data_IF_608619707415
#
_entry.id   IF_608619707415
#
_cell.length_a   1.000
_cell.length_b   1.000
_cell.length_c   1.000
_cell.angle_alpha   90.00
_cell.angle_beta   90.00
_cell.angle_gamma   90.00
#
_symmetry.space_group_name_H-M   'P 1'
#
loop_
_entity.id
_entity.type
_entity.pdbx_description
1 polymer ?
#
# COMPACT_ATOMS: atom_id res chain seq x y z
N UNK A 1 -4.14 29.05 0.98
CA UNK A 1 -4.11 27.57 0.41
C UNK A 1 -5.64 27.09 0.18
N UNK A 2 -6.27 26.68 -0.88
CA UNK A 2 -7.61 25.71 -1.12
C UNK A 2 -7.66 24.36 -0.65
N UNK A 3 -8.67 23.95 -0.58
CA UNK A 3 -9.33 22.62 -0.13
C UNK A 3 -8.36 21.55 -1.49
N UNK A 4 -8.51 22.18 -2.89
CA UNK A 4 -8.40 21.54 -3.90
C UNK A 4 -6.77 21.33 -4.06
N UNK A 5 -5.89 22.35 -3.46
CA UNK A 5 -4.33 22.43 -3.14
C UNK A 5 -3.93 21.44 -2.44
N UNK A 6 -4.57 20.96 -1.20
CA UNK A 6 -4.23 20.17 -0.31
C UNK A 6 -4.69 18.50 -0.84
N UNK A 7 -5.71 18.23 -1.56
CA UNK A 7 -6.09 17.40 -2.23
C UNK A 7 -4.73 17.04 -3.46
N UNK A 8 -4.18 17.59 -3.72
CA UNK A 8 -3.39 18.06 -5.45
C UNK A 8 -2.08 17.54 -4.78
N UNK A 9 -1.43 17.58 -3.28
CA UNK A 9 -0.52 17.32 -3.09
C UNK A 9 -0.03 16.01 -2.84
N UNK A 10 -1.52 15.27 -1.94
CA UNK A 10 -1.52 14.58 -1.60
C UNK A 10 -1.30 13.06 -3.16
N UNK A 11 -2.05 13.59 -4.25
CA UNK A 11 -1.81 13.08 -5.26
C UNK A 11 -0.74 13.05 -5.88
N UNK A 12 0.01 14.26 -6.10
CA UNK A 12 1.15 13.96 -6.75
C UNK A 12 2.46 13.72 -5.97
N UNK A 13 2.64 13.96 -4.81
CA UNK A 13 3.36 12.80 -3.91
C UNK A 13 3.23 11.47 -4.07
N UNK A 14 1.93 10.57 -4.81
CA UNK A 14 1.61 9.75 -4.73
C UNK A 14 2.27 9.20 -6.00
N UNK A 15 1.87 10.15 -6.98
CA UNK A 15 2.78 10.29 -9.08
C UNK A 15 4.12 10.13 -8.69
N UNK A 16 4.51 11.00 -7.97
CA UNK A 16 6.25 11.27 -7.46
C UNK A 16 6.89 9.81 -7.04
N UNK A 17 6.27 8.83 -6.11
CA UNK A 17 6.69 7.88 -5.79
C UNK A 17 6.51 6.53 -6.94
N UNK A 18 5.45 7.01 -7.40
CA UNK A 18 5.05 5.51 -8.59
C UNK A 18 5.08 6.63 -10.05
N UNK A 19 5.70 6.65 -10.43
CA UNK A 19 5.90 7.71 -11.94
C UNK A 19 5.21 6.29 -12.94
N UNK A 20 5.63 5.23 -12.52
CA UNK A 20 4.76 3.69 -13.52
C UNK A 20 3.32 4.34 -13.43
N UNK A 21 2.57 4.40 -12.32
CA UNK A 21 1.13 5.00 -12.31
C UNK A 21 0.49 5.67 -13.34
N UNK A 22 0.95 6.62 -14.28
CA UNK A 22 0.54 7.31 -15.68
C UNK A 22 0.90 6.33 -16.41
N UNK A 23 1.40 5.03 -16.86
CA UNK A 23 0.71 4.13 -17.99
C UNK A 23 0.04 3.40 -16.85
N UNK A 24 0.03 3.03 -15.53
CA UNK A 24 -0.94 2.12 -14.92
C UNK A 24 -2.27 2.61 -15.07
N UNK A 25 -2.64 3.70 -14.76
CA UNK A 25 -4.17 4.40 -14.23
C UNK A 25 -5.49 4.14 -15.69
N UNK A 26 -4.48 4.07 -16.63
CA UNK A 26 -5.74 3.76 -17.87
C UNK A 26 -6.23 2.43 -18.06
N UNK A 27 -5.60 1.58 -17.49
CA UNK A 27 -5.91 0.24 -17.17
C UNK A 27 -7.22 0.14 -15.80
N UNK A 28 -7.17 0.56 -14.89
CA UNK A 28 -8.27 1.37 -14.33
C UNK A 28 -9.46 1.74 -14.88
N UNK A 29 -10.67 1.24 -14.50
CA UNK A 29 -12.43 1.81 -14.79
C UNK A 29 -12.28 3.37 -14.62
N UNK A 30 -12.47 4.35 -15.44
CA UNK A 30 -12.44 5.78 -15.40
C UNK A 30 -13.07 5.91 -14.32
N UNK A 31 -14.06 5.29 -13.45
CA UNK A 31 -14.80 6.01 -12.36
C UNK A 31 -14.16 5.57 -11.46
N UNK A 32 -13.19 4.66 -11.49
CA UNK A 32 -12.58 4.02 -10.16
C UNK A 32 -11.09 4.66 -9.94
N UNK A 33 -10.74 5.90 -10.94
CA UNK A 33 -9.35 6.37 -11.07
C UNK A 33 -9.10 7.36 -9.82
N UNK A 34 -10.20 7.88 -9.77
CA UNK A 34 -9.94 9.45 -8.93
C UNK A 34 -10.02 8.38 -6.66
N UNK A 35 -10.73 7.41 -7.02
CA UNK A 35 -10.80 7.19 -6.04
C UNK A 35 -9.59 6.19 -5.52
N UNK A 36 -8.89 5.21 -7.13
CA UNK A 36 -7.86 4.57 -6.15
C UNK A 36 -6.86 5.93 -6.35
N UNK A 37 -6.33 6.98 -6.54
CA UNK A 37 -5.64 7.61 -6.88
C UNK A 37 -5.56 8.17 -5.02
N UNK A 38 -6.65 8.51 -4.44
CA UNK A 38 -7.15 9.08 -3.33
C UNK A 38 -6.71 7.60 -2.07
N UNK A 39 -7.22 6.95 -2.12
CA UNK A 39 -6.39 5.37 -1.71
C UNK A 39 -5.20 5.13 -1.61
N UNK A 40 -4.64 5.24 -2.34
CA UNK A 40 -3.28 4.91 -2.60
C UNK A 40 -2.34 5.78 -1.83
N UNK A 41 -2.92 7.37 -2.19
CA UNK A 41 -2.44 8.18 -1.49
C UNK A 41 -2.13 8.00 0.16
N UNK A 42 -3.64 7.80 0.43
CA UNK A 42 -3.93 7.23 1.92
C UNK A 42 -2.98 6.23 2.95
N UNK A 43 -3.07 4.78 1.93
CA UNK A 43 -1.67 4.18 2.13
C UNK A 43 -0.41 4.70 2.10
N UNK A 44 0.05 5.08 1.13
CA UNK A 44 1.41 6.07 1.22
C UNK A 44 1.46 6.68 2.51
N UNK A 45 0.75 7.67 3.12
CA UNK A 45 0.77 8.60 4.43
C UNK A 45 0.93 7.53 5.49
N UNK A 46 0.64 6.05 5.22
CA UNK A 46 0.69 5.34 6.79
C UNK A 46 2.16 4.46 6.28
N UNK A 47 2.77 4.12 5.08
CA UNK A 47 4.26 3.41 4.69
C UNK A 47 4.83 4.23 5.07
N UNK A 48 4.90 5.91 4.82
CA UNK A 48 5.55 7.31 5.31
C UNK A 48 5.82 6.83 7.13
N UNK A 49 4.91 6.95 7.91
CA UNK A 49 4.71 6.61 9.50
C UNK A 49 5.51 5.75 10.01
N UNK A 50 5.09 4.03 8.76
CA UNK A 50 6.26 3.00 9.26
C UNK A 50 7.55 2.76 9.23
N UNK A 51 7.89 4.22 8.25
CA UNK A 51 9.14 4.03 7.25
C UNK A 51 10.12 5.71 7.87
N UNK A 52 9.88 6.08 9.42
CA UNK A 52 10.17 7.31 10.02
C UNK A 52 11.59 7.26 10.10
N UNK A 53 12.24 8.45 9.56
CA UNK A 53 13.94 8.48 10.35
C UNK A 53 13.44 9.08 11.75
N UNK A 54 14.16 8.61 12.70
CA UNK A 54 14.99 9.20 13.88
C UNK A 54 13.41 8.98 14.84
N UNK A 55 13.36 10.16 15.64
CA UNK A 55 12.33 9.82 16.62
C UNK A 55 10.84 9.41 16.22
N UNK A 56 10.41 8.66 16.40
CA UNK A 56 9.07 7.94 15.84
C UNK A 56 7.61 8.93 16.38
N UNK A 57 7.80 9.72 17.95
CA UNK A 57 6.62 10.28 18.17
C UNK A 57 6.18 10.89 17.56
N UNK A 58 6.35 11.64 16.76
CA UNK A 58 5.55 12.79 15.60
C UNK A 58 5.06 11.67 14.58
N UNK A 59 5.87 11.03 14.10
CA UNK A 59 5.14 9.67 13.19
C UNK A 59 3.91 9.07 14.10
N UNK A 60 4.13 8.50 15.72
CA UNK A 60 2.76 7.87 16.27
C UNK A 60 1.66 8.92 16.39
N UNK A 61 1.83 10.13 16.89
CA UNK A 61 1.27 11.16 16.71
C UNK A 61 -0.08 11.35 16.01
N UNK A 62 0.88 11.34 14.25
CA UNK A 62 0.45 11.49 13.07
C UNK A 62 -0.31 10.24 12.95
N UNK A 63 -0.06 8.85 13.51
CA UNK A 63 -0.53 7.75 13.41
C UNK A 63 -2.01 7.78 14.36
N UNK A 64 -2.48 7.65 15.35
CA UNK A 64 -3.54 8.57 15.79
C UNK A 64 -4.15 9.13 15.34
N UNK A 65 -3.99 10.46 15.34
CA UNK A 65 -4.45 11.57 14.25
C UNK A 65 -4.96 10.35 13.03
N UNK A 66 -4.68 9.80 12.39
CA UNK A 66 -5.55 8.73 11.62
C UNK A 66 -6.30 8.17 11.79
N UNK A 67 -6.00 7.31 12.39
CA UNK A 67 -7.24 6.10 13.26
C UNK A 67 -7.99 7.33 13.67
N UNK A 68 -8.14 8.50 14.69
CA UNK A 68 -9.32 8.85 14.70
C UNK A 68 -9.83 9.18 13.71
N UNK A 69 -9.46 10.08 12.81
CA UNK A 69 -9.98 10.73 11.37
C UNK A 69 -10.90 9.55 10.66
N UNK A 70 -10.57 8.18 10.44
CA UNK A 70 -10.99 7.01 10.26
C UNK A 70 -12.39 6.66 10.41
N UNK A 71 -12.14 6.73 11.88
CA UNK A 71 -13.72 6.67 12.86
C UNK A 71 -14.51 7.32 12.69
N UNK A 72 -13.82 9.03 11.77
CA UNK A 72 -14.67 9.67 11.80
C UNK A 72 -15.78 9.51 10.36
N UNK A 73 -14.71 9.38 9.48
CA UNK A 73 -15.30 8.88 8.14
C UNK A 73 -16.55 7.53 8.49
N UNK A 74 -16.06 6.97 9.63
CA UNK A 74 -17.52 5.94 9.64
C UNK A 74 -18.89 6.50 9.86
N UNK A 75 -18.75 7.86 10.82
CA UNK A 75 -20.01 8.60 10.68
C UNK A 75 -20.45 9.69 9.89
N UNK A 76 -19.52 9.57 8.63
CA UNK A 76 -19.43 11.23 7.62
C UNK A 76 -18.75 12.57 8.34
N UNK A 77 -17.64 12.47 8.70
CA UNK A 77 -17.43 13.61 9.48
C UNK A 77 -16.33 13.89 9.07
N UNK A 78 -15.45 13.82 7.91
CA UNK A 78 -14.06 13.68 7.27
C UNK A 78 -14.20 15.17 7.18
N UNK A 79 -12.93 15.51 7.58
CA UNK A 79 -12.24 16.92 7.40
C UNK A 79 -10.94 17.24 6.67
N UNK A 80 -10.39 15.74 6.56
CA UNK A 80 -9.24 15.45 5.67
C UNK A 80 -9.59 15.63 3.89
N UNK A 81 -8.64 16.16 3.31
CA UNK A 81 -9.07 16.12 1.76
C UNK A 81 -9.07 14.75 1.28
N UNK A 82 -8.12 13.71 1.61
CA UNK A 82 -8.54 12.66 1.07
C UNK A 82 -10.22 12.09 1.52
N UNK A 83 -10.50 12.29 2.75
CA UNK A 83 -11.47 11.75 3.17
C UNK A 83 -12.93 12.17 2.49
N UNK A 84 -12.78 13.72 2.09
CA UNK A 84 -13.60 14.25 0.72
C UNK A 84 -13.83 13.35 -0.25
N UNK A 85 -12.86 12.56 -1.07
CA UNK A 85 -13.29 11.53 -1.88
C UNK A 85 -13.42 10.00 -1.49
N UNK A 86 -13.17 9.60 -0.13
CA UNK A 86 -13.19 8.12 0.36
C UNK A 86 -13.85 8.14 1.17
N UNK A 87 -14.98 8.86 2.07
CA UNK A 87 -15.73 8.92 3.41
C UNK A 87 -16.58 8.62 2.53
N UNK A 88 -17.16 9.27 1.53
CA UNK A 88 -18.64 8.60 1.12
C UNK A 88 -19.17 7.36 0.43
N UNK A 89 -17.76 6.74 0.35
CA UNK A 89 -17.82 5.71 0.30
C UNK A 89 -18.26 4.66 1.83
N UNK A 90 -19.00 3.81 1.74
CA UNK A 90 -19.43 2.79 2.75
C UNK A 90 -18.50 1.50 3.52
N UNK A 91 -17.23 1.92 3.56
CA UNK A 91 -16.13 0.91 3.87
C UNK A 91 -16.27 0.43 5.26
N UNK A 92 -15.73 -0.51 5.69
CA UNK A 92 -15.08 -0.23 6.94
C UNK A 92 -13.78 -0.01 7.68
N UNK A 93 -14.18 1.52 7.79
CA UNK A 93 -13.15 2.81 8.36
C UNK A 93 -12.86 2.23 9.70
N UNK A 94 -13.56 1.70 10.49
CA UNK A 94 -13.80 1.65 11.93
C UNK A 94 -12.61 0.52 12.20
N UNK A 95 -12.69 -0.47 11.73
CA UNK A 95 -11.81 -1.53 11.05
C UNK A 95 -10.80 -1.59 11.20
N UNK A 96 -10.36 -0.71 9.86
CA UNK A 96 -8.96 -0.51 9.19
C UNK A 96 -8.40 0.94 10.72
N UNK A 97 -9.03 1.58 10.69
CA UNK A 97 -8.48 2.09 11.75
C UNK A 97 -8.28 1.40 13.17
N UNK A 98 -8.52 0.51 13.58
CA UNK A 98 -8.04 -0.86 14.93
C UNK A 98 -7.22 -1.39 14.63
N UNK A 99 -6.52 -1.86 13.20
CA UNK A 99 -5.71 -2.33 12.66
C UNK A 99 -3.97 -1.27 12.60
N UNK A 100 -4.45 0.29 12.72
CA UNK A 100 -3.12 0.86 12.30
C UNK A 100 -2.04 0.96 13.20
N UNK A 101 -2.26 0.82 14.54
CA UNK A 101 -1.19 0.16 15.20
C UNK A 101 0.41 -0.87 14.63
N UNK A 102 -0.50 -1.98 13.87
CA UNK A 102 0.67 -2.44 12.99
C UNK A 102 1.52 -1.77 12.49
N UNK A 103 1.29 -0.29 11.80
CA UNK A 103 2.61 0.27 11.64
C UNK A 103 3.90 0.45 12.50
N UNK A 104 3.25 0.93 13.64
CA UNK A 104 4.49 0.77 14.74
C UNK A 104 5.19 -0.19 14.99
N UNK A 105 4.15 -1.65 15.67
CA UNK A 105 4.51 -2.87 15.35
C UNK A 105 5.58 -3.18 14.04
N UNK A 106 5.70 -2.85 13.19
CA UNK A 106 6.09 -3.77 11.81
C UNK A 106 7.56 -2.32 12.09
N UNK A 107 7.75 -1.57 12.68
CA UNK A 107 9.19 -0.57 13.01
C UNK A 107 9.85 -1.87 13.23
N UNK A 108 9.75 -2.24 15.03
CA UNK A 108 10.42 -3.45 15.37
C UNK A 108 11.19 -4.37 14.28
N UNK A 109 12.32 -4.83 14.48
CA UNK A 109 12.89 -5.85 13.44
C UNK A 109 12.27 -7.23 13.66
N UNK A 110 11.78 -8.13 12.79
CA UNK A 110 11.69 -9.34 12.90
C UNK A 110 11.93 -10.32 13.42
N UNK A 111 11.69 -11.50 13.95
CA UNK A 111 12.73 -13.01 13.83
C UNK A 111 12.36 -13.50 12.71
N UNK A 112 11.59 -13.71 11.79
CA UNK A 112 11.17 -14.64 10.74
C UNK A 112 10.67 -13.51 10.10
N UNK A 113 9.95 -14.25 8.58
CA UNK A 113 9.24 -13.71 7.96
C UNK A 113 7.97 -13.80 8.35
N UNK A 114 7.79 -15.24 9.11
CA UNK A 114 6.30 -15.84 9.57
C UNK A 114 5.80 -14.20 10.59
N UNK A 115 6.89 -14.11 11.46
CA UNK A 115 6.34 -12.83 12.58
C UNK A 115 6.34 -11.87 11.52
N UNK A 116 6.75 -11.06 10.80
CA UNK A 116 6.92 -10.24 10.16
C UNK A 116 5.47 -10.21 9.33
N UNK A 117 5.06 -11.00 8.74
CA UNK A 117 3.69 -11.35 8.22
C UNK A 117 2.80 -11.49 9.32
N UNK A 118 2.63 -11.88 10.30
CA UNK A 118 1.89 -11.97 11.29
C UNK A 118 1.36 -10.57 12.16
N UNK A 119 2.62 -9.90 12.10
CA UNK A 119 2.39 -8.48 12.38
C UNK A 119 1.82 -7.83 11.39
N UNK A 120 1.81 -7.62 10.20
CA UNK A 120 0.67 -6.58 9.76
C UNK A 120 -0.87 -7.22 8.99
N UNK A 121 -0.86 -9.06 9.30
CA UNK A 121 -2.47 -9.67 9.14
C UNK A 121 -3.63 -9.39 9.33
N UNK A 122 -4.09 -8.17 10.34
CA UNK A 122 -5.12 -7.83 10.53
C UNK A 122 -5.06 -6.74 9.87
N UNK A 123 -4.00 -5.53 9.66
CA UNK A 123 -3.92 -4.38 8.71
C UNK A 123 -4.30 -4.85 7.14
N UNK A 124 -3.53 -5.97 6.53
CA UNK A 124 -3.87 -6.51 5.42
C UNK A 124 -4.69 -6.99 5.02
N UNK A 125 -5.62 -7.81 5.94
CA UNK A 125 -7.41 -8.13 5.73
C UNK A 125 -8.03 -6.92 6.05
N UNK A 126 -7.91 -5.70 6.65
CA UNK A 126 -8.80 -4.76 6.81
C UNK A 126 -8.57 -3.73 5.37
N UNK A 127 -7.40 -3.82 4.74
CA UNK A 127 -6.98 -3.24 3.28
C UNK A 127 -7.96 -3.78 2.66
N UNK A 128 -7.94 -5.04 2.44
CA UNK A 128 -8.76 -5.96 1.65
C UNK A 128 -10.18 -5.53 1.43
N UNK A 129 -10.26 -6.01 2.78
CA UNK A 129 -11.74 -5.42 3.32
C UNK A 129 -12.48 -4.43 2.64
N UNK A 130 -11.54 -3.01 3.26
CA UNK A 130 -12.22 -1.43 2.66
C UNK A 130 -12.07 -1.65 0.69
N UNK A 131 -11.22 -1.92 0.61
CA UNK A 131 -11.27 -2.81 -1.07
C UNK A 131 -12.07 -3.30 -1.89
N UNK A 132 -12.48 -3.86 -1.00
CA UNK A 132 -13.51 -4.86 -1.78
C UNK A 132 -14.75 -3.82 -1.75
N UNK A 133 -15.11 -3.15 -0.72
CA UNK A 133 -16.20 -1.72 -1.23
C UNK A 133 -16.35 -0.27 -2.11
N UNK A 134 -15.10 -0.72 -1.88
CA UNK A 134 -14.20 0.61 -2.43
C UNK A 134 -14.35 -0.07 -4.15
N UNK A 135 -13.91 -0.78 -4.59
CA UNK A 135 -13.51 -1.19 -5.99
C UNK A 135 -15.01 -2.13 -6.25
N UNK A 136 -15.76 -2.74 -5.85
CA UNK A 136 -16.58 -3.46 -5.79
C UNK A 136 -16.35 -4.47 -6.03
N UNK A 137 -15.35 -4.97 -5.60
CA UNK A 137 -14.63 -6.76 -5.48
C UNK A 137 -15.89 -7.57 -4.79
N UNK A 138 -16.48 -8.90 -5.43
CA UNK A 138 -17.39 -9.81 -5.04
C UNK A 138 -16.30 -10.92 -4.40
N UNK A 139 -15.37 -10.83 -4.93
CA UNK A 139 -13.99 -12.36 -4.66
C UNK A 139 -13.25 -12.00 -3.57
N UNK A 140 -13.29 -12.93 -2.25
CA UNK A 140 -12.47 -12.57 -1.24
C UNK A 140 -11.15 -12.51 -1.72
N UNK A 141 -10.28 -11.70 -0.99
CA UNK A 141 -9.22 -11.15 -0.99
C UNK A 141 -7.78 -11.89 -0.10
N UNK A 142 -6.82 -11.81 -1.42
CA UNK A 142 -5.20 -12.44 -0.75
C UNK A 142 -4.52 -11.25 -0.02
N UNK A 143 -4.71 -10.92 1.59
CA UNK A 143 -4.23 -10.10 2.50
C UNK A 143 -2.91 -10.60 2.44
N UNK A 144 -2.25 -11.63 2.50
CA UNK A 144 -0.94 -11.79 2.45
C UNK A 144 -0.04 -11.45 1.46
N UNK A 145 -0.96 -10.90 0.06
CA UNK A 145 0.07 -10.28 -1.02
C UNK A 145 -0.23 -9.09 -0.31
N UNK A 146 -0.66 -8.18 0.30
CA UNK A 146 -0.42 -7.36 0.71
C UNK A 146 0.27 -6.79 1.99
N UNK A 147 0.75 -8.11 2.30
CA UNK A 147 1.41 -7.87 4.07
C UNK A 147 2.63 -7.51 3.66
N UNK A 148 3.02 -8.96 2.44
CA UNK A 148 4.34 -9.08 1.59
C UNK A 148 4.61 -7.48 1.03
N UNK A 149 3.71 -6.88 -0.06
CA UNK A 149 4.19 -6.03 -0.55
C UNK A 149 4.66 -4.39 0.52
N UNK A 150 3.65 -4.47 1.52
CA UNK A 150 4.10 -3.54 2.94
C UNK A 150 5.27 -4.64 3.34
N UNK A 151 5.78 -5.26 3.41
CA UNK A 151 7.21 -6.11 3.43
C UNK A 151 8.55 -5.50 2.99
N UNK A 152 8.15 -5.45 1.47
CA UNK A 152 9.07 -4.85 0.77
C UNK A 152 9.02 -3.72 0.52
N UNK A 153 8.00 -2.58 0.73
CA UNK A 153 8.37 -1.28 1.02
C UNK A 153 9.04 -0.59 2.36
N UNK A 154 8.70 -1.44 3.33
CA UNK A 154 9.86 -1.43 4.33
C UNK A 154 11.17 -1.84 3.90
N UNK A 155 11.47 -2.83 3.59
CA UNK A 155 13.04 -3.09 3.53
C UNK A 155 13.44 -1.97 2.38
N UNK A 156 12.86 -1.37 1.30
CA UNK A 156 12.95 -0.18 0.53
C UNK A 156 13.71 0.70 1.06
N UNK A 157 12.92 1.35 2.47
CA UNK A 157 13.36 2.39 3.26
C UNK A 157 14.37 2.10 4.52
N UNK A 158 14.42 0.82 4.83
CA UNK A 158 14.70 0.65 6.44
C UNK A 158 15.72 -0.42 6.12
N UNK A 159 15.98 -0.85 5.27
CA UNK A 159 16.90 -1.58 4.94
C UNK A 159 17.37 -2.78 5.36
N UNK A 160 18.00 -3.15 6.12
CA UNK A 160 19.16 -4.20 6.62
C UNK A 160 17.95 -4.32 8.00
N UNK A 161 17.24 -3.21 8.93
CA UNK A 161 17.13 -3.23 9.98
C UNK A 161 15.63 -3.80 9.78
N UNK A 162 14.86 -3.98 8.13
CA UNK A 162 13.31 -4.61 7.71
C UNK A 162 13.67 -6.03 7.67
N UNK A 163 14.55 -6.70 7.40
CA UNK A 163 15.25 -8.01 7.54
C UNK A 163 15.34 -9.00 8.88
N UNK A 164 15.15 -9.61 9.31
CA UNK A 164 15.49 -10.65 10.47
C UNK A 164 16.78 -10.71 10.80
N UNK A 165 17.02 -10.84 12.42
CA UNK A 165 18.60 -10.95 12.56
C UNK A 165 19.16 -11.47 12.08
N UNK A 166 20.73 -11.42 11.25
CA UNK A 166 21.62 -12.42 10.64
C UNK A 166 21.07 -12.42 9.08
N UNK A 167 19.61 -12.34 8.49
CA UNK A 167 19.65 -12.45 7.12
C UNK A 167 20.05 -11.23 6.82
N UNK A 168 20.84 -11.75 5.02
CA UNK A 168 21.26 -10.97 4.31
C UNK A 168 20.09 -9.96 3.50
N UNK A 169 20.47 -9.16 2.93
CA UNK A 169 19.31 -8.07 2.45
C UNK A 169 18.57 -9.17 1.38
N UNK A 170 19.26 -9.55 0.05
CA UNK A 170 19.34 -9.83 -0.72
C UNK A 170 18.68 -11.43 -0.48
N UNK A 171 18.96 -12.16 0.48
CA UNK A 171 17.88 -13.28 1.03
C UNK A 171 16.62 -13.03 1.40
N UNK A 172 16.89 -11.76 2.71
CA UNK A 172 15.17 -11.65 2.40
C UNK A 172 14.39 -10.88 1.58
N UNK A 173 15.16 -9.86 0.50
CA UNK A 173 14.23 -9.87 -0.61
C UNK A 173 13.72 -11.13 -1.35
N UNK A 174 14.90 -12.71 -1.61
CA UNK A 174 14.11 -13.61 -2.48
C UNK A 174 12.69 -14.30 -1.20
N UNK A 175 13.24 -14.45 0.18
CA UNK A 175 12.22 -14.73 0.35
C UNK A 175 10.69 -13.68 0.55
N UNK A 176 10.62 -12.41 0.68
CA UNK A 176 9.75 -11.82 0.27
C UNK A 176 9.03 -11.89 -1.28
N UNK A 177 9.91 -12.20 -2.57
CA UNK A 177 9.60 -12.58 -3.63
C UNK A 177 8.67 -13.91 -3.68
N UNK A 178 9.42 -14.69 -3.10
CA UNK A 178 8.87 -16.27 -2.80
C UNK A 178 7.48 -16.54 -1.92
N UNK A 179 7.51 -15.23 -1.28
CA UNK A 179 5.92 -15.27 -0.35
C UNK A 179 4.73 -14.29 -1.24
N UNK A 180 5.46 -13.39 -2.42
CA UNK A 180 4.69 -12.65 -3.02
C UNK A 180 3.95 -13.83 -4.41
N UNK A 181 2.36 -13.52 -4.12
CA UNK A 181 2.07 -14.55 -5.16
C UNK A 181 1.92 -13.87 -6.48
N UNK A 182 2.15 -14.76 -8.03
CA UNK A 182 2.46 -14.03 -9.25
C UNK A 182 1.19 -13.63 -9.79
N UNK A 183 0.11 -14.17 -9.30
CA UNK A 183 -0.98 -13.85 -9.77
C UNK A 183 -1.92 -13.26 -8.12
N UNK A 184 -2.08 -12.01 -7.40
CA UNK A 184 -2.17 -11.67 -6.71
C UNK A 184 -4.23 -11.39 -6.62
N UNK A 185 -4.82 -12.16 -6.10
CA UNK A 185 -6.52 -12.20 -5.74
C UNK A 185 -6.56 -10.53 -4.52
N UNK A 186 -6.34 -9.42 -5.83
CA UNK A 186 -6.38 -8.40 -5.24
C UNK A 186 -8.14 -7.49 -6.22
N UNK A 187 -8.23 -6.10 -5.62
CA UNK A 187 -8.89 -5.55 -6.56
C UNK A 187 -8.21 -4.58 -7.39
N UNK A 188 -8.79 -4.99 -8.63
CA UNK A 188 -7.74 -4.10 -10.04
C UNK A 188 -7.06 -3.62 -9.65
N UNK A 189 -7.40 -2.40 -8.89
CA UNK A 189 -6.41 -1.04 -8.68
C UNK A 189 -5.19 -1.39 -8.08
N UNK A 190 -5.35 -2.02 -6.98
CA UNK A 190 -4.35 -2.95 -6.45
C UNK A 190 -3.76 -3.73 -7.13
N UNK A 191 -4.38 -4.53 -7.48
CA UNK A 191 -3.89 -5.90 -8.16
C UNK A 191 -2.85 -5.07 -9.37
N UNK A 192 -2.84 -3.75 -9.91
CA UNK A 192 -1.91 -3.54 -10.74
C UNK A 192 -0.86 -2.80 -10.55
N UNK A 193 -1.00 -1.83 -9.07
CA UNK A 193 -0.11 -1.33 -8.06
C UNK A 193 0.79 -2.65 -7.84
N UNK A 194 0.45 -3.72 -7.41
CA UNK A 194 0.72 -5.03 -6.60
C UNK A 194 2.14 -5.63 -7.70
N UNK A 195 1.54 -5.46 -8.86
CA UNK A 195 2.10 -6.49 -9.76
C UNK A 195 3.42 -4.97 -10.32
N UNK A 196 3.47 -4.15 -9.89
CA UNK A 196 4.53 -2.93 -10.39
C UNK A 196 5.50 -3.32 -9.24
N UNK A 197 5.30 -3.33 -8.05
CA UNK A 197 6.03 -3.48 -6.64
C UNK A 197 6.72 -4.50 -6.61
N UNK A 198 6.19 -5.18 -6.98
CA UNK A 198 6.89 -6.49 -7.22
C UNK A 198 7.63 -7.36 -8.48
N UNK A 199 7.72 -6.09 -9.48
CA UNK A 199 8.51 -5.99 -10.72
C UNK A 199 9.87 -5.16 -10.12
N UNK A 200 9.22 -4.23 -9.34
CA UNK A 200 10.76 -3.44 -8.92
C UNK A 200 11.07 -4.51 -8.20
N UNK A 201 10.73 -4.83 -7.36
CA UNK A 201 11.67 -6.31 -6.37
C UNK A 201 12.43 -7.01 -7.17
N UNK A 202 12.13 -7.85 -7.93
CA UNK A 202 12.81 -8.38 -9.34
C UNK A 202 13.70 -7.73 -9.92
N UNK A 203 13.58 -6.72 -10.54
CA UNK A 203 14.71 -5.60 -10.85
C UNK A 203 15.61 -5.55 -9.53
N UNK A 204 15.33 -4.76 -8.79
CA UNK A 204 16.32 -5.03 -7.72
C UNK A 204 17.59 -6.19 -7.31
N UNK A 205 16.67 -7.66 -7.20
CA UNK A 205 17.68 -8.81 -7.13
C UNK A 205 18.34 -8.82 -8.51
N UNK A 206 17.78 -8.60 -9.55
CA UNK A 206 18.80 -8.34 -11.18
C UNK A 206 19.92 -7.71 -11.03
N UNK A 207 20.05 -6.62 -9.83
CA UNK A 207 21.14 -5.24 -9.93
C UNK A 207 20.50 -4.44 -11.18
N UNK A 208 19.18 -4.16 -11.53
CA UNK A 208 18.75 -3.51 -12.56
C UNK A 208 17.94 -2.49 -11.66
N UNK A 209 17.71 -1.48 -12.47
CA UNK A 209 16.92 -0.31 -12.07
C UNK A 209 15.54 -0.41 -12.06
N UNK A 210 15.31 0.77 -10.72
CA UNK A 210 13.86 0.43 -10.35
C UNK A 210 13.14 0.23 -10.91
N UNK A 211 12.73 1.59 -12.06
CA UNK A 211 11.79 1.54 -12.82
C UNK A 211 11.79 0.75 -13.71
N UNK A 212 10.91 -0.05 -14.56
CA UNK A 212 11.05 -0.61 -15.81
C UNK A 212 11.26 -0.27 -17.01
N UNK A 213 11.33 -0.12 -17.99
CA UNK A 213 10.98 0.42 -19.32
C UNK A 213 9.27 0.56 -19.54
N UNK A 214 9.29 1.89 -20.27
CA UNK A 214 7.64 1.57 -20.61
C UNK A 214 6.76 0.52 -21.03
N UNK A 215 7.75 -0.14 -22.05
CA UNK A 215 6.92 -1.34 -22.65
C UNK A 215 6.66 -1.91 -21.83
N UNK A 216 7.47 -2.51 -20.61
CA UNK A 216 7.21 -3.42 -19.76
C UNK A 216 5.99 -2.57 -18.89
N UNK A 217 6.09 -2.12 -18.13
CA UNK A 217 5.20 -1.06 -17.87
C UNK A 217 3.63 -1.30 -17.99
N UNK A 218 3.50 -1.25 -19.49
CA UNK A 218 2.45 -1.25 -19.91
C UNK A 218 1.59 -2.70 -19.48
N UNK A 219 2.66 -3.71 -20.44
CA UNK A 219 2.24 -4.97 -20.24
C UNK A 219 1.81 -5.93 -19.29
N UNK A 220 2.91 -5.47 -18.37
CA UNK A 220 2.24 -5.96 -16.70
C UNK A 220 1.17 -5.22 -16.21
N UNK A 221 0.72 -3.80 -16.36
CA UNK A 221 -0.17 -3.21 -16.09
C UNK A 221 -1.24 -3.88 -16.71
N UNK A 222 -1.24 -3.96 -18.14
CA UNK A 222 -2.46 -4.99 -18.92
C UNK A 222 -2.52 -6.32 -18.67
N UNK A 223 -1.69 -6.93 -18.09
CA UNK A 223 -1.60 -8.59 -17.76
C UNK A 223 -2.32 -8.17 -16.02
N UNK A 224 -1.77 -7.33 -15.29
CA UNK A 224 -2.32 -7.27 -14.17
C UNK A 224 -3.96 -6.74 -13.61
N UNK A 225 -4.34 -5.61 -14.66
CA UNK A 225 -6.08 -5.25 -15.01
C UNK A 225 -6.69 -6.53 -15.48
N UNK A 226 -6.17 -7.48 -16.55
CA UNK A 226 -7.18 -8.69 -16.85
C UNK A 226 -8.06 -9.62 -16.06
N UNK A 227 -7.54 -9.34 -14.82
CA UNK A 227 -7.90 -10.76 -13.77
C UNK A 227 -9.28 -10.06 -13.54
N UNK A 228 -10.23 -11.24 -13.10
CA UNK A 228 -11.06 -11.35 -12.22
C UNK A 228 -11.59 -10.70 -11.11
N UNK A 229 -12.41 -9.39 -10.81
CA UNK A 229 -12.77 -9.02 -10.03
C UNK A 229 -14.21 -9.48 -8.90
#
# INVERSE_FOLDING_TARGET
MSQSSALASFLDKWRTRWPEWSVAEPFIPQLQRPLAAAWFALLQEWEDIMNIAGDPLPADAKLAWWQQELRDWSNQRSRHPLGRVLEPVRAPWAALADTLPAMQAARVQPQSLQQALGTLHAFAEAVVAVEAVLFARRQPGDAAAVAVQWLDARQRVAGDSAAPGGVATAAWRIQLLQAWPRKVALARPHRVWSRLARLRLQRALSGRTAYPPPLQQLWHSWRAASGTD
#
